data_IF_390298673129
#
_entry.id   IF_390298673129
#
_cell.length_a   1.000
_cell.length_b   1.000
_cell.length_c   1.000
_cell.angle_alpha   90.00
_cell.angle_beta   90.00
_cell.angle_gamma   90.00
#
_symmetry.space_group_name_H-M   'P 1'
#
loop_
_entity.id
_entity.type
_entity.pdbx_description
1 polymer ?
#
# COMPACT_ATOMS: atom_id res chain seq x y z
N UNK A 1 9.02 -55.38 -17.68
CA UNK A 1 8.14 -54.02 -17.90
C UNK A 1 9.01 -53.54 -19.08
N UNK A 2 8.18 -52.89 -19.62
CA UNK A 2 8.52 -51.81 -20.86
C UNK A 2 9.43 -50.29 -20.54
N UNK A 3 10.26 -50.19 -21.06
CA UNK A 3 10.90 -49.35 -20.83
C UNK A 3 9.97 -48.34 -21.38
N UNK A 4 9.46 -46.94 -20.73
CA UNK A 4 8.80 -46.12 -20.94
C UNK A 4 9.74 -45.20 -22.59
N UNK A 5 8.56 -44.81 -23.59
CA UNK A 5 9.11 -44.33 -24.64
C UNK A 5 9.88 -42.97 -24.74
N UNK A 6 10.82 -42.61 -25.04
CA UNK A 6 11.02 -41.33 -25.30
C UNK A 6 10.68 -40.68 -24.89
N UNK A 7 9.46 -40.22 -26.13
CA UNK A 7 7.62 -39.66 -25.91
C UNK A 7 7.79 -39.39 -24.70
N UNK A 8 7.68 -40.43 -24.02
CA UNK A 8 6.89 -40.26 -22.16
C UNK A 8 7.76 -39.78 -21.41
N UNK A 9 9.14 -39.74 -22.33
CA UNK A 9 9.75 -39.15 -20.69
C UNK A 9 9.82 -37.81 -21.25
N UNK A 10 9.41 -37.22 -22.07
CA UNK A 10 9.23 -35.75 -22.68
C UNK A 10 7.98 -35.32 -22.03
N UNK A 11 6.72 -35.80 -22.25
CA UNK A 11 6.17 -35.63 -21.73
C UNK A 11 5.65 -35.43 -20.40
N UNK A 12 6.61 -36.42 -19.45
CA UNK A 12 6.58 -36.66 -18.10
C UNK A 12 7.39 -35.38 -17.59
N UNK A 13 8.29 -34.93 -18.22
CA UNK A 13 9.63 -33.78 -17.41
C UNK A 13 8.74 -32.49 -17.88
N UNK A 14 7.87 -32.34 -18.73
CA UNK A 14 6.82 -30.91 -19.00
C UNK A 14 6.49 -30.69 -18.03
N UNK A 15 5.33 -32.01 -17.42
CA UNK A 15 4.46 -32.13 -16.54
C UNK A 15 5.37 -31.74 -15.51
N UNK A 16 6.33 -32.20 -14.95
CA UNK A 16 6.98 -31.87 -13.57
C UNK A 16 7.02 -30.55 -13.39
N UNK A 17 7.51 -29.93 -14.87
CA UNK A 17 7.95 -28.39 -14.68
C UNK A 17 6.72 -27.66 -14.66
N UNK A 18 5.72 -27.76 -14.95
CA UNK A 18 4.60 -26.88 -14.79
C UNK A 18 4.34 -27.24 -13.58
N UNK A 19 4.55 -28.44 -12.79
CA UNK A 19 4.08 -28.66 -11.55
C UNK A 19 5.32 -27.89 -10.46
N UNK A 20 6.15 -27.80 -10.92
CA UNK A 20 7.26 -26.93 -9.95
C UNK A 20 7.29 -25.59 -9.99
N UNK A 21 6.65 -25.21 -11.35
CA UNK A 21 6.40 -23.69 -11.44
C UNK A 21 5.19 -23.51 -10.37
N UNK A 22 4.33 -24.56 -10.71
CA UNK A 22 2.93 -23.78 -9.94
C UNK A 22 3.25 -24.34 -8.24
N UNK A 23 3.84 -25.21 -7.77
CA UNK A 23 4.60 -25.38 -6.32
C UNK A 23 5.37 -23.95 -5.63
N UNK A 24 5.90 -23.47 -6.55
CA UNK A 24 7.01 -22.43 -6.58
C UNK A 24 6.02 -20.77 -6.36
N UNK A 25 5.13 -20.78 -7.15
CA UNK A 25 4.02 -19.61 -6.97
C UNK A 25 3.33 -20.13 -6.11
N UNK A 26 3.02 -21.13 -5.47
CA UNK A 26 2.13 -21.17 -4.36
C UNK A 26 3.26 -21.21 -3.02
N UNK A 27 3.96 -21.63 -2.83
CA UNK A 27 5.20 -21.61 -1.97
C UNK A 27 5.74 -19.94 -1.88
N UNK A 28 5.62 -18.63 -3.34
CA UNK A 28 5.82 -17.05 -2.71
C UNK A 28 4.62 -16.71 -2.41
N UNK A 29 3.05 -17.29 -2.63
CA UNK A 29 2.18 -16.39 -1.94
C UNK A 29 1.85 -16.84 -0.98
N UNK A 30 2.59 -17.88 -0.26
CA UNK A 30 2.42 -18.47 1.14
C UNK A 30 3.74 -17.78 2.03
N UNK A 31 4.30 -17.23 1.06
CA UNK A 31 5.80 -16.41 2.19
C UNK A 31 5.32 -15.17 2.33
N UNK A 32 4.15 -14.39 1.29
CA UNK A 32 3.79 -13.00 1.51
C UNK A 32 2.79 -13.08 2.50
N UNK A 33 2.08 -14.16 2.48
CA UNK A 33 1.15 -14.36 3.72
C UNK A 33 1.97 -14.33 4.88
N UNK A 34 2.49 -15.20 5.21
CA UNK A 34 3.20 -15.72 6.59
C UNK A 34 4.01 -13.98 7.16
N UNK A 35 4.29 -13.20 5.45
CA UNK A 35 5.23 -12.09 5.92
C UNK A 35 4.28 -11.00 6.33
N UNK A 36 3.04 -11.08 5.79
CA UNK A 36 2.29 -10.31 5.97
C UNK A 36 1.49 -10.29 7.26
N UNK A 37 1.00 -11.62 8.13
CA UNK A 37 0.80 -11.42 9.42
C UNK A 37 1.68 -11.79 10.48
N UNK A 38 2.74 -11.57 10.03
CA UNK A 38 4.20 -11.51 11.28
C UNK A 38 4.25 -9.92 11.18
N UNK A 39 3.81 -9.10 10.72
CA UNK A 39 3.80 -7.60 10.64
C UNK A 39 2.56 -7.22 11.11
N UNK A 40 1.49 -7.27 10.83
CA UNK A 40 0.26 -7.31 11.47
C UNK A 40 0.42 -7.53 13.03
N UNK A 41 0.97 -8.62 13.98
CA UNK A 41 1.60 -8.89 15.02
C UNK A 41 1.98 -7.85 15.71
N UNK A 42 3.57 -7.69 14.85
CA UNK A 42 4.44 -6.10 15.57
C UNK A 42 3.66 -5.21 15.63
N UNK A 43 2.72 -4.58 14.32
CA UNK A 43 1.84 -3.49 14.56
C UNK A 43 0.75 -3.27 15.92
N UNK A 44 0.55 -4.33 16.31
CA UNK A 44 -0.06 -4.46 17.60
C UNK A 44 0.39 -3.47 18.78
N UNK A 45 1.60 -3.79 18.80
CA UNK A 45 2.22 -3.31 19.93
C UNK A 45 2.04 -1.33 20.24
N UNK A 46 2.00 -0.85 19.13
CA UNK A 46 1.99 0.46 19.05
C UNK A 46 0.49 1.33 19.23
N UNK A 47 -0.59 0.47 19.55
CA UNK A 47 -1.72 0.91 19.40
C UNK A 47 -2.34 2.08 20.56
N UNK A 48 -2.77 3.24 20.14
CA UNK A 48 -3.32 3.46 21.17
C UNK A 48 -4.52 3.21 21.85
N UNK A 49 -4.97 3.81 22.77
CA UNK A 49 -6.55 3.27 23.45
C UNK A 49 -7.72 4.47 22.14
N UNK A 50 -8.59 3.08 21.97
CA UNK A 50 -9.57 4.37 20.99
C UNK A 50 -10.16 5.50 21.34
N UNK A 51 -9.81 6.38 20.46
CA UNK A 51 -9.79 7.93 20.37
C UNK A 51 -11.78 7.79 20.35
N UNK A 52 -12.29 8.94 21.20
CA UNK A 52 -13.99 9.06 21.00
C UNK A 52 -14.19 9.78 19.49
N UNK A 53 -15.26 9.32 19.04
CA UNK A 53 -15.22 9.57 17.42
C UNK A 53 -15.26 10.97 16.97
N UNK A 54 -14.92 11.26 16.30
CA UNK A 54 -14.84 12.80 15.69
C UNK A 54 -15.66 12.72 14.53
N UNK A 55 -16.66 12.66 14.18
CA UNK A 55 -18.20 12.53 13.44
C UNK A 55 -17.75 13.77 12.20
N UNK A 56 -17.98 13.74 11.15
CA UNK A 56 -19.03 14.56 9.79
C UNK A 56 -17.84 14.39 8.37
N UNK A 57 -18.64 14.86 7.29
CA UNK A 57 -17.62 15.52 6.36
C UNK A 57 -17.50 17.21 6.82
N UNK A 58 -16.61 17.01 6.81
CA UNK A 58 -15.86 18.71 7.21
C UNK A 58 -15.88 19.29 5.95
N UNK A 59 -16.26 20.70 5.78
CA UNK A 59 -16.39 21.34 4.76
C UNK A 59 -15.03 21.12 3.93
N UNK A 60 -14.88 21.18 2.72
CA UNK A 60 -13.31 21.37 2.13
C UNK A 60 -12.56 22.84 2.05
N UNK A 61 -11.99 23.09 2.62
CA UNK A 61 -11.21 24.14 3.29
C UNK A 61 -10.21 24.74 2.01
N UNK A 62 -9.95 25.27 1.45
CA UNK A 62 -8.55 25.81 1.01
C UNK A 62 -7.61 25.59 1.02
N UNK A 63 -7.33 25.26 2.52
CA UNK A 63 -5.51 24.71 3.16
C UNK A 63 -5.57 23.42 2.47
N UNK A 64 -7.05 22.78 2.76
CA UNK A 64 -7.24 21.01 2.39
C UNK A 64 -6.84 20.73 1.07
N UNK A 65 -7.59 21.43 0.30
CA UNK A 65 -7.06 21.54 -1.28
C UNK A 65 -5.70 21.74 -1.49
N UNK A 66 -5.09 22.77 -0.78
CA UNK A 66 -4.09 23.03 -1.25
C UNK A 66 -3.00 21.98 -1.00
N UNK A 67 -3.06 21.13 0.51
CA UNK A 67 -2.02 19.97 1.25
C UNK A 67 -2.67 18.62 0.47
N UNK A 68 -3.53 18.69 -0.12
CA UNK A 68 -3.68 17.45 -0.98
C UNK A 68 -3.00 17.40 -2.25
N UNK A 69 -3.31 18.60 -3.05
CA UNK A 69 -2.22 19.22 -4.18
C UNK A 69 -0.77 19.05 -3.44
N UNK A 70 -0.47 19.36 -2.84
CA UNK A 70 1.04 19.36 -2.78
C UNK A 70 1.04 17.75 -2.58
N UNK A 71 0.61 16.86 -1.23
CA UNK A 71 0.82 15.28 -1.39
C UNK A 71 0.61 14.73 -2.96
N UNK A 72 -0.18 15.15 -3.81
CA UNK A 72 0.23 14.34 -5.09
C UNK A 72 1.48 15.00 -5.41
N UNK A 73 1.49 15.94 -5.37
CA UNK A 73 2.74 16.43 -6.27
C UNK A 73 4.32 15.65 -5.63
N UNK A 74 4.35 15.63 -4.55
CA UNK A 74 5.09 14.61 -3.50
C UNK A 74 4.87 13.22 -3.85
N UNK A 75 4.17 12.65 -4.44
CA UNK A 75 3.78 11.50 -4.49
C UNK A 75 4.49 11.00 -6.00
N UNK A 76 3.84 12.33 -7.50
CA UNK A 76 4.48 12.26 -8.18
C UNK A 76 6.18 12.48 -8.54
N UNK A 77 6.50 13.00 -7.26
CA UNK A 77 8.43 13.40 -7.23
C UNK A 77 8.99 12.05 -7.24
N UNK A 78 8.39 11.34 -6.11
CA UNK A 78 8.83 9.64 -5.40
C UNK A 78 8.75 9.38 -6.99
N UNK A 79 7.26 8.91 -7.46
CA UNK A 79 7.17 8.35 -8.91
C UNK A 79 8.46 8.43 -9.78
N UNK A 80 8.83 9.49 -10.07
CA UNK A 80 9.68 9.85 -11.29
C UNK A 80 10.71 9.77 -10.68
N UNK A 81 11.53 9.70 -8.95
CA UNK A 81 12.98 9.31 -8.79
C UNK A 81 13.38 7.70 -8.95
N UNK A 82 11.99 7.09 -9.17
CA UNK A 82 12.07 5.01 -9.41
C UNK A 82 12.43 4.64 -8.48
N UNK A 83 11.59 5.04 -7.33
CA UNK A 83 12.10 4.70 -6.48
C UNK A 83 11.73 3.18 -5.98
N UNK A 84 11.87 1.96 -5.61
CA UNK A 84 12.17 0.16 -6.06
C UNK A 84 12.55 -0.25 -4.84
N UNK A 85 12.16 -1.84 -4.50
CA UNK A 85 12.88 -2.15 -3.90
C UNK A 85 14.42 -2.18 -3.84
N UNK A 86 15.10 -3.05 -2.89
CA UNK A 86 16.34 -3.01 -3.26
C UNK A 86 16.78 -4.24 -3.90
N UNK A 87 17.83 -3.93 -4.85
CA UNK A 87 18.07 -4.92 -6.10
C UNK A 87 17.51 -4.97 -7.08
N UNK A 88 16.51 -3.74 -7.84
CA UNK A 88 15.69 -3.69 -8.91
C UNK A 88 16.26 -2.49 -9.56
N UNK A 89 17.74 -1.99 -9.43
CA UNK A 89 18.09 -0.53 -9.88
C UNK A 89 17.31 0.62 -9.80
N UNK A 90 17.14 0.84 -9.23
CA UNK A 90 16.28 2.26 -8.39
C UNK A 90 16.05 3.21 -7.32
N UNK A 91 15.86 4.04 -6.98
CA UNK A 91 16.12 4.90 -5.95
C UNK A 91 15.60 3.94 -4.31
N UNK A 92 16.02 2.94 -3.85
CA UNK A 92 15.76 2.08 -2.49
C UNK A 92 15.81 2.86 -1.25
N UNK A 93 16.66 3.90 -1.22
CA UNK A 93 17.06 4.23 -0.74
C UNK A 93 16.45 5.44 0.46
N UNK A 94 15.32 6.06 -0.83
CA UNK A 94 13.93 6.76 -0.69
C UNK A 94 12.83 5.49 0.81
N UNK A 95 13.19 4.73 0.56
CA UNK A 95 11.73 3.76 1.60
C UNK A 95 13.01 3.64 3.18
N UNK A 96 14.13 3.95 3.10
CA UNK A 96 14.43 4.48 4.40
C UNK A 96 14.06 6.32 5.06
N UNK A 97 13.70 6.86 4.24
CA UNK A 97 13.77 8.52 4.40
C UNK A 97 12.06 8.39 4.73
N UNK A 98 11.31 7.39 3.74
CA UNK A 98 9.83 7.07 4.39
C UNK A 98 9.70 6.88 5.70
N UNK A 99 10.45 5.76 6.45
CA UNK A 99 10.38 5.12 7.42
C UNK A 99 11.07 5.73 8.98
N UNK A 100 12.08 6.25 8.22
CA UNK A 100 12.49 7.10 9.26
C UNK A 100 12.88 8.67 9.50
N UNK A 101 12.68 9.23 8.30
CA UNK A 101 12.78 10.48 8.09
C UNK A 101 11.47 11.60 9.18
N UNK A 102 11.79 12.80 8.95
CA UNK A 102 10.75 13.67 9.98
C UNK A 102 9.72 13.78 9.15
N UNK A 103 9.59 14.11 7.91
CA UNK A 103 8.79 14.00 7.12
C UNK A 103 7.68 12.68 6.75
N UNK A 104 8.16 11.63 6.88
CA UNK A 104 7.25 10.12 6.53
C UNK A 104 7.15 9.69 8.17
N UNK A 105 7.70 8.76 8.86
CA UNK A 105 6.44 8.13 9.62
C UNK A 105 8.10 8.58 11.17
N UNK A 106 9.18 9.03 11.06
CA UNK A 106 9.75 9.29 11.98
C UNK A 106 10.09 8.59 12.62
N UNK A 107 10.27 7.19 12.66
CA UNK A 107 10.54 6.05 13.10
C UNK A 107 12.00 5.70 13.62
N UNK A 108 12.47 6.64 13.85
CA UNK A 108 14.27 7.06 13.74
C UNK A 108 14.88 5.60 14.56
N UNK A 109 14.38 4.80 15.60
CA UNK A 109 14.44 3.42 15.75
C UNK A 109 14.15 2.32 15.33
N UNK A 110 13.53 2.69 13.70
CA UNK A 110 13.69 1.30 13.00
C UNK A 110 14.87 0.67 12.53
N UNK A 111 15.13 -0.60 12.14
CA UNK A 111 16.05 -0.38 11.45
C UNK A 111 15.88 -0.14 10.11
N UNK A 112 17.69 0.19 9.65
CA UNK A 112 17.65 0.85 8.36
C UNK A 112 17.41 -0.45 7.05
N UNK A 113 16.35 -0.24 6.48
CA UNK A 113 15.84 -0.70 5.43
C UNK A 113 16.78 -1.44 4.23
N UNK A 114 17.03 -2.65 4.51
CA UNK A 114 18.32 -3.04 3.85
C UNK A 114 18.01 -4.24 2.56
N UNK A 115 16.38 -4.86 2.77
CA UNK A 115 16.37 -6.17 1.64
C UNK A 115 14.98 -6.04 1.35
N UNK A 116 14.48 -6.49 0.58
CA UNK A 116 12.94 -6.37 -0.08
C UNK A 116 12.37 -7.59 0.86
N UNK A 117 10.88 -6.63 1.32
CA UNK A 117 10.31 -7.42 2.67
C UNK A 117 10.40 -7.26 4.20
N UNK A 118 11.36 -6.96 4.78
CA UNK A 118 11.52 -6.15 5.65
C UNK A 118 10.80 -5.35 6.36
N UNK A 119 10.06 -4.64 5.76
CA UNK A 119 9.10 -3.33 6.56
C UNK A 119 7.60 -3.43 5.28
N UNK A 120 6.88 -3.00 5.50
CA UNK A 120 5.79 -3.15 4.58
C UNK A 120 5.18 -1.65 4.63
N UNK A 121 5.72 -0.74 3.74
CA UNK A 121 5.96 0.70 3.64
C UNK A 121 4.94 1.43 2.65
N UNK A 122 3.87 0.95 2.55
CA UNK A 122 2.80 1.21 2.14
C UNK A 122 2.31 2.63 2.39
N UNK A 123 1.96 2.60 3.58
CA UNK A 123 1.89 3.42 5.08
C UNK A 123 3.01 4.89 5.17
N UNK A 124 3.97 4.67 5.19
CA UNK A 124 5.47 5.06 5.24
C UNK A 124 5.40 5.97 4.28
N UNK A 125 5.27 5.44 3.11
CA UNK A 125 5.19 6.28 1.49
C UNK A 125 4.04 7.52 1.84
N UNK A 126 2.79 6.93 2.15
CA UNK A 126 1.62 7.94 2.40
C UNK A 126 1.87 8.83 3.15
N UNK A 127 2.18 8.78 4.49
CA UNK A 127 3.10 9.60 5.76
C UNK A 127 3.91 10.74 4.82
N UNK A 128 5.14 10.07 4.06
CA UNK A 128 6.01 11.14 3.42
C UNK A 128 5.14 12.60 2.17
N UNK A 129 4.24 11.75 1.89
CA UNK A 129 3.77 12.50 1.03
C UNK A 129 2.88 13.23 1.18
N UNK A 130 1.55 12.90 2.47
CA UNK A 130 1.21 13.69 3.20
C UNK A 130 2.11 14.48 4.57
N UNK A 131 3.41 14.74 4.35
CA UNK A 131 3.60 15.25 5.45
C UNK A 131 3.59 16.66 6.21
N UNK A 132 2.74 17.26 5.64
CA UNK A 132 1.89 18.25 6.25
C UNK A 132 0.87 17.75 6.63
N UNK A 133 0.58 16.31 7.37
CA UNK A 133 -0.50 16.45 8.36
C UNK A 133 0.45 16.53 9.89
N UNK A 134 -0.30 16.22 11.12
CA UNK A 134 0.60 16.56 12.20
C UNK A 134 1.53 15.04 12.74
N UNK A 135 2.72 15.03 13.09
CA UNK A 135 3.51 13.96 13.38
C UNK A 135 2.96 13.00 14.06
N UNK A 136 1.80 13.18 14.98
CA UNK A 136 1.13 11.94 15.90
C UNK A 136 0.50 10.90 14.36
N UNK A 137 -0.54 11.77 13.61
CA UNK A 137 -1.02 10.71 13.04
C UNK A 137 -0.29 10.38 11.72
N UNK A 138 0.97 10.83 11.28
CA UNK A 138 1.82 9.86 10.16
C UNK A 138 2.47 8.67 11.18
N UNK A 139 3.15 9.03 12.58
CA UNK A 139 3.78 8.51 13.30
C UNK A 139 2.82 6.76 13.92
N UNK A 140 1.21 7.37 14.05
CA UNK A 140 0.70 6.39 14.95
C UNK A 140 -0.66 6.07 13.97
N UNK A 141 -1.01 6.79 13.15
CA UNK A 141 -2.29 6.16 12.17
C UNK A 141 -1.76 5.79 10.65
N UNK A 142 -1.01 6.12 9.81
CA UNK A 142 -0.91 6.23 8.43
C UNK A 142 0.09 4.95 8.47
N UNK A 143 0.89 4.29 9.24
CA UNK A 143 1.61 2.98 8.89
C UNK A 143 0.93 1.35 9.14
N UNK A 144 -0.43 1.65 8.96
CA UNK A 144 -1.04 0.14 9.11
C UNK A 144 -2.67 0.72 8.63
N UNK A 145 -3.27 -0.40 7.74
CA UNK A 145 -4.71 -0.40 7.25
C UNK A 145 -5.85 -0.01 8.34
N UNK A 146 -5.21 -1.14 9.23
CA UNK A 146 -5.86 -1.43 10.26
C UNK A 146 -6.18 -0.09 11.26
N UNK A 147 -4.69 0.49 11.55
CA UNK A 147 -5.02 1.76 12.11
C UNK A 147 -5.67 2.92 11.94
N UNK A 148 -5.48 3.22 10.34
CA UNK A 148 -6.08 3.92 9.53
C UNK A 148 -7.96 3.80 10.02
N UNK A 149 -8.10 2.30 9.71
CA UNK A 149 -9.32 2.05 10.09
C UNK A 149 -10.21 1.97 11.28
N UNK A 150 -9.04 1.50 12.05
CA UNK A 150 -9.85 2.53 13.94
C UNK A 150 -9.40 3.64 14.36
N UNK A 151 -8.53 4.71 14.07
CA UNK A 151 -8.29 6.00 14.36
C UNK A 151 -9.55 6.94 13.79
N UNK A 152 -9.50 6.34 12.38
CA UNK A 152 -10.31 7.38 11.33
C UNK A 152 -11.55 7.27 11.14
N UNK A 153 -12.69 5.73 11.96
CA UNK A 153 -13.62 5.36 10.78
C UNK A 153 -14.50 6.45 10.60
N UNK A 154 -14.73 7.80 11.21
CA UNK A 154 -15.84 8.65 11.37
C UNK A 154 -15.52 9.81 10.09
N UNK A 155 -14.48 9.30 9.41
CA UNK A 155 -13.61 10.61 8.81
C UNK A 155 -13.28 10.06 7.38
N UNK A 156 -14.55 8.71 6.95
CA UNK A 156 -14.78 8.05 6.10
C UNK A 156 -15.35 8.33 4.77
N UNK A 157 -15.26 8.94 3.58
CA UNK A 157 -15.55 8.88 2.16
C UNK A 157 -16.26 8.23 1.70
N UNK A 158 -17.17 8.67 1.22
CA UNK A 158 -18.09 7.67 0.28
C UNK A 158 -17.15 7.63 -1.02
N UNK A 159 -17.03 6.15 -1.43
CA UNK A 159 -16.04 5.66 -2.58
C UNK A 159 -16.55 6.53 -4.08
N UNK A 160 -17.33 7.04 -3.89
CA UNK A 160 -18.08 7.69 -5.34
C UNK A 160 -17.69 9.29 -5.39
N UNK A 161 -17.52 9.45 -4.03
CA UNK A 161 -16.66 11.10 -3.70
C UNK A 161 -15.67 11.09 -3.44
N UNK A 162 -14.57 10.30 -4.07
CA UNK A 162 -13.28 10.34 -4.15
C UNK A 162 -12.39 11.37 -4.85
N UNK A 163 -11.32 11.86 -4.10
CA UNK A 163 -10.66 13.00 -4.52
C UNK A 163 -8.96 12.83 -4.99
N UNK A 164 -8.62 13.86 -5.86
CA UNK A 164 -7.28 13.33 -5.97
C UNK A 164 -6.57 14.32 -4.36
N UNK A 165 -5.28 13.15 -3.84
CA UNK A 165 -4.78 13.76 -2.98
C UNK A 165 -5.69 12.60 -1.46
N UNK A 166 -7.17 11.95 -1.50
CA UNK A 166 -7.24 11.25 -0.66
C UNK A 166 -6.45 9.98 -0.18
N UNK A 167 -6.09 9.54 0.71
CA UNK A 167 -6.08 8.71 1.53
C UNK A 167 -6.87 7.09 1.48
N UNK A 168 -6.56 5.76 0.23
CA UNK A 168 -7.75 5.46 -0.58
C UNK A 168 -6.78 3.47 0.38
N UNK A 169 -7.72 3.08 1.01
CA UNK A 169 -7.36 1.73 1.48
C UNK A 169 -8.16 0.79 0.48
N UNK A 170 -7.17 -0.11 0.49
CA UNK A 170 -7.73 -1.28 -1.22
C UNK A 170 -7.50 -2.87 -0.37
N UNK A 171 -8.45 -3.38 -0.80
CA UNK A 171 -8.15 -5.04 -1.22
C UNK A 171 -6.99 -5.18 -2.22
N UNK A 172 -6.61 -6.28 -1.85
CA UNK A 172 -4.95 -6.70 -2.78
C UNK A 172 -6.38 -7.29 -4.18
N UNK A 173 -5.25 -7.71 -5.29
CA UNK A 173 -6.22 -8.62 -6.16
C UNK A 173 -6.87 -9.74 -5.75
N UNK A 174 -5.71 -10.94 -5.33
CA UNK A 174 -5.73 -11.96 -4.36
C UNK A 174 -6.50 -11.79 -3.31
N UNK A 175 -7.61 -10.57 -3.11
CA UNK A 175 -8.62 -10.83 -1.75
C UNK A 175 -10.07 -11.44 -2.26
N UNK A 176 -10.13 -12.60 -1.12
CA UNK A 176 -11.27 -13.48 -1.69
C UNK A 176 -12.08 -12.76 -0.95
N UNK A 177 -13.77 -13.11 -0.64
CA UNK A 177 -14.82 -12.48 0.12
C UNK A 177 -14.71 -12.63 1.80
N UNK A 178 -13.93 -13.95 2.01
CA UNK A 178 -13.78 -14.12 3.51
C UNK A 178 -12.40 -13.45 4.13
N UNK A 179 -11.31 -12.97 2.83
CA UNK A 179 -10.73 -12.14 3.40
C UNK A 179 -10.93 -10.97 3.94
N UNK A 180 -11.86 -10.55 2.67
CA UNK A 180 -12.46 -8.71 3.19
C UNK A 180 -13.62 -9.00 4.12
N UNK A 181 -14.48 -9.87 4.64
CA UNK A 181 -14.98 -9.93 6.09
C UNK A 181 -14.29 -9.79 7.42
N UNK A 182 -13.01 -11.05 6.80
CA UNK A 182 -11.96 -11.34 8.48
C UNK A 182 -11.27 -9.78 8.31
N UNK A 183 -10.64 -8.84 7.36
CA UNK A 183 -10.25 -7.50 7.31
C UNK A 183 -10.93 -6.76 6.53
N UNK A 184 -11.72 -6.43 7.16
CA UNK A 184 -12.64 -5.44 6.90
C UNK A 184 -12.39 -3.52 6.83
N UNK A 185 -11.29 -3.76 7.28
CA UNK A 185 -10.21 -2.21 7.33
C UNK A 185 -8.99 -2.45 5.61
N UNK A 186 -9.03 -3.40 5.19
CA UNK A 186 -8.21 -3.91 3.63
C UNK A 186 -7.15 -3.64 4.14
N UNK A 187 -5.76 -4.27 2.94
CA UNK A 187 -4.71 -4.53 3.50
C UNK A 187 -3.68 -3.49 2.37
N UNK A 188 -3.86 -2.69 1.63
CA UNK A 188 -2.84 -1.73 1.08
C UNK A 188 -3.28 -0.38 1.21
N UNK A 189 -2.55 0.53 1.33
CA UNK A 189 -2.79 2.54 1.29
C UNK A 189 -2.44 2.55 -0.04
N UNK A 190 -2.66 3.80 -0.76
CA UNK A 190 -2.40 4.46 -1.64
C UNK A 190 -3.30 5.62 -1.74
N UNK A 191 -2.82 6.56 -2.69
CA UNK A 191 -3.18 7.76 -3.01
C UNK A 191 -4.19 7.98 -4.30
N UNK A 192 -4.77 8.46 -4.09
CA UNK A 192 -6.04 8.92 -5.08
C UNK A 192 -5.44 9.46 -5.98
N UNK A 193 -4.79 9.33 -6.87
CA UNK A 193 -4.30 10.48 -8.13
C UNK A 193 -5.18 11.15 -8.54
N UNK A 194 -6.57 10.34 -9.58
CA UNK A 194 -7.36 11.12 -10.01
C UNK A 194 -8.45 9.95 -10.56
N UNK A 195 -9.49 10.42 -10.97
CA UNK A 195 -11.10 9.31 -11.31
C UNK A 195 -10.85 9.43 -12.65
N UNK A 196 -11.04 8.01 -13.23
CA UNK A 196 -10.59 7.52 -14.11
C UNK A 196 -11.46 7.35 -15.12
N UNK A 197 -13.11 7.42 -14.56
CA UNK A 197 -14.06 7.07 -15.17
C UNK A 197 -14.49 5.71 -14.98
N UNK A 198 -15.63 5.17 -15.11
CA UNK A 198 -16.13 3.99 -15.21
C UNK A 198 -16.07 2.51 -14.49
N UNK A 199 -16.20 3.58 -13.36
CA UNK A 199 -16.02 2.73 -11.55
C UNK A 199 -14.43 2.60 -11.24
N UNK A 200 -13.71 3.36 -11.92
CA UNK A 200 -12.23 3.59 -11.69
C UNK A 200 -11.25 4.35 -11.55
N UNK A 201 -10.37 4.23 -11.05
CA UNK A 201 -9.25 5.35 -10.29
C UNK A 201 -8.50 4.98 -10.35
N UNK A 202 -7.06 6.27 -10.79
CA UNK A 202 -5.98 6.01 -10.60
C UNK A 202 -5.12 6.07 -9.14
N UNK A 203 -3.83 5.77 -9.10
CA UNK A 203 -3.50 5.52 -7.99
C UNK A 203 -1.97 5.89 -7.96
N UNK A 204 -1.37 6.39 -6.94
CA UNK A 204 -0.17 6.36 -6.64
C UNK A 204 0.59 4.95 -5.44
N UNK A 205 1.33 4.42 -5.23
CA UNK A 205 1.35 3.88 -3.91
C UNK A 205 2.88 2.90 -4.37
N UNK A 206 3.03 2.64 -3.05
CA UNK A 206 4.43 2.52 -2.43
C UNK A 206 4.37 1.37 -1.85
N UNK A 207 5.23 0.52 -1.56
CA UNK A 207 5.45 -0.83 -1.73
C UNK A 207 4.58 -1.54 -2.36
N UNK A 208 4.11 -1.65 -3.16
CA UNK A 208 3.43 -2.38 -4.34
C UNK A 208 3.95 -3.10 -5.68
N UNK A 209 3.73 -4.12 -6.21
CA UNK A 209 3.74 -4.30 -7.98
C UNK A 209 2.66 -3.16 -8.23
N UNK A 210 3.33 -2.44 -9.36
CA UNK A 210 3.20 -1.84 -9.93
C UNK A 210 3.38 -1.01 -11.42
N UNK A 211 3.23 -0.09 -12.42
CA UNK A 211 4.55 0.31 -13.31
C UNK A 211 4.57 1.46 -12.70
N UNK A 212 6.20 1.44 -12.85
CA UNK A 212 7.07 2.62 -12.62
C UNK A 212 6.96 3.54 -13.99
N UNK A 213 7.82 4.81 -13.30
CA UNK A 213 8.32 5.90 -14.64
C UNK A 213 8.85 5.33 -16.18
N UNK A 214 9.34 4.08 -15.95
CA UNK A 214 9.91 3.74 -17.43
C UNK A 214 9.21 2.65 -17.87
N UNK A 215 7.75 2.69 -17.40
CA UNK A 215 6.77 1.24 -17.89
C UNK A 215 7.08 0.28 -17.17
N UNK A 216 8.37 -0.13 -16.94
CA UNK A 216 8.09 -1.53 -16.53
C UNK A 216 7.29 -2.08 -14.98
N UNK A 217 7.08 -3.27 -15.14
CA UNK A 217 6.00 -3.82 -13.79
C UNK A 217 6.85 -4.41 -12.77
N UNK A 218 7.11 -3.73 -11.61
CA UNK A 218 7.84 -4.19 -10.56
C UNK A 218 7.53 -3.41 -8.98
N UNK A 219 7.88 -4.23 -8.37
CA UNK A 219 7.57 -3.46 -6.70
C UNK A 219 8.65 -2.33 -6.49
N UNK A 220 8.05 -0.97 -5.69
CA UNK A 220 8.23 0.22 -5.66
C UNK A 220 6.91 1.11 -5.47
N UNK A 221 7.50 2.30 -5.68
CA UNK A 221 6.55 3.58 -6.32
C UNK A 221 6.03 3.20 -7.27
N UNK A 222 5.10 2.99 -7.81
CA UNK A 222 4.44 2.93 -9.15
C UNK A 222 2.40 3.54 -9.21
N UNK A 223 2.19 3.43 -10.51
CA UNK A 223 1.25 4.11 -10.78
C UNK A 223 0.14 2.76 -11.18
N UNK A 224 -1.47 2.81 -10.15
CA UNK A 224 -1.84 1.52 -11.19
C UNK A 224 -3.53 2.04 -11.61
N UNK A 225 -4.21 1.61 -12.04
CA UNK A 225 -5.77 1.67 -12.18
C UNK A 225 -6.37 0.66 -11.49
N UNK A 226 -7.33 1.37 -10.42
CA UNK A 226 -8.32 -0.04 -9.45
C UNK A 226 -9.70 0.12 -10.48
N UNK A 227 -10.50 -0.26 -9.77
CA UNK A 227 -12.01 -0.48 -9.95
C UNK A 227 -12.18 0.21 -8.17
N UNK A 228 -13.34 0.80 -8.34
CA UNK A 228 -13.92 0.83 -7.15
C UNK A 228 -14.49 0.14 -6.25
N UNK A 229 -15.29 -1.12 -6.76
CA UNK A 229 -15.38 -1.87 -6.27
C UNK A 229 -14.11 -2.96 -5.14
N UNK A 230 -12.78 -2.41 -5.39
CA UNK A 230 -11.46 -3.06 -4.70
C UNK A 230 -11.30 -1.91 -3.59
N UNK A 231 -12.46 -0.92 -3.22
CA UNK A 231 -11.89 0.22 -2.31
C UNK A 231 -12.61 -0.81 -0.53
N UNK A 232 -11.78 -0.77 0.43
CA UNK A 232 -11.86 -0.91 1.44
C UNK A 232 -12.54 0.18 2.25
N UNK A 233 -11.66 1.84 2.30
CA UNK A 233 -12.24 2.59 2.76
C UNK A 233 -11.91 3.79 2.33
N UNK A 234 -11.96 4.97 2.14
CA UNK A 234 -11.81 5.85 1.45
C UNK A 234 -11.41 6.94 2.69
N UNK A 235 -10.30 7.51 3.18
CA UNK A 235 -9.69 8.36 4.15
C UNK A 235 -9.56 10.23 3.40
N UNK A 236 -10.62 11.13 4.09
CA UNK A 236 -10.00 12.46 3.34
C UNK A 236 -9.27 13.29 4.82
N UNK A 237 -7.81 13.58 4.90
CA UNK A 237 -7.35 14.30 5.57
C UNK A 237 -8.51 15.61 6.21
N UNK A 238 -8.28 16.11 7.26
CA UNK A 238 -9.12 17.54 7.48
C UNK A 238 -8.26 18.96 8.12
N UNK A 239 -8.50 19.68 8.22
CA UNK A 239 -7.49 20.89 8.36
C UNK A 239 -7.06 20.75 9.60
N UNK A 240 -7.85 20.14 10.86
CA UNK A 240 -6.87 20.22 12.20
C UNK A 240 -6.12 19.04 12.17
N UNK A 241 -5.98 18.39 10.88
CA UNK A 241 -4.96 17.15 10.98
C UNK A 241 -3.98 17.79 10.30
N UNK A 242 -4.06 19.02 10.22
CA UNK A 242 -2.46 19.59 9.36
C UNK A 242 -1.63 20.03 10.49
N UNK A 243 -0.83 20.44 10.36
CA UNK A 243 0.90 20.70 11.33
C UNK A 243 1.35 22.35 11.49
#
# INVERSE_FOLDING_TARGET
MGRPSNKDLIERARQLEAQLLELQSGADEQADRIRHLRREVAAMALDLPAGEGRMGESALTSEIKLAAAVAIERAQSEFKLNVTEPGLGGRSDRIGVYIRGDEGLQWSWEKPYTKNGQFAWCGAFAAQCWASLLPQIRKKTLPSTYRLWRDWQARRVEPSSLRPGDIVVVFNDSATEADREKKPYGQHITLCKELAGDGKFSTFEGNARAYGPDGKYREGVGTRERALSSIAAVYRPQEQDLA
#
